data_IF_437933540927
#
_entry.id   IF_437933540927
#
_cell.length_a   1.000
_cell.length_b   1.000
_cell.length_c   1.000
_cell.angle_alpha   90.00
_cell.angle_beta   90.00
_cell.angle_gamma   90.00
#
_symmetry.space_group_name_H-M   'P 1'
#
loop_
_entity.id
_entity.type
_entity.pdbx_description
1 polymer ?
#
# COMPACT_ATOMS: atom_id res chain seq x y z
N UNK A 1 7.91 -67.42 -33.85
CA UNK A 1 9.53 -66.58 -34.41
C UNK A 1 8.20 -65.54 -34.42
N UNK A 2 6.86 -65.09 -34.71
CA UNK A 2 6.42 -64.14 -34.81
C UNK A 2 5.91 -63.26 -33.96
N UNK A 3 6.18 -64.15 -32.36
CA UNK A 3 5.81 -63.22 -30.82
C UNK A 3 6.53 -62.66 -30.52
N UNK A 4 8.40 -62.92 -30.72
CA UNK A 4 9.36 -62.72 -30.81
C UNK A 4 9.80 -61.12 -31.22
N UNK A 5 9.54 -61.01 -32.44
CA UNK A 5 9.78 -60.00 -33.32
C UNK A 5 9.13 -58.96 -32.61
N UNK A 6 7.56 -58.81 -32.17
CA UNK A 6 6.33 -57.89 -31.95
C UNK A 6 6.85 -57.73 -30.38
N UNK A 7 7.92 -58.03 -29.60
CA UNK A 7 8.63 -57.76 -28.57
C UNK A 7 9.70 -57.07 -28.30
N UNK A 8 10.52 -57.02 -30.07
CA UNK A 8 12.04 -56.37 -29.72
C UNK A 8 11.29 -54.80 -30.54
N UNK A 9 10.32 -54.97 -31.38
CA UNK A 9 9.91 -53.55 -31.78
C UNK A 9 9.26 -52.80 -30.92
N UNK A 10 8.67 -53.64 -29.93
CA UNK A 10 8.14 -52.35 -29.37
C UNK A 10 8.90 -51.95 -27.85
N UNK A 11 10.27 -52.55 -28.05
CA UNK A 11 11.00 -52.07 -26.83
C UNK A 11 12.34 -51.38 -27.58
N UNK A 12 12.56 -51.11 -29.02
CA UNK A 12 12.67 -50.36 -29.79
C UNK A 12 12.44 -48.84 -29.82
N UNK A 13 11.06 -48.99 -29.85
CA UNK A 13 10.77 -47.25 -29.87
C UNK A 13 10.75 -47.11 -28.61
N UNK A 14 10.26 -47.76 -27.72
CA UNK A 14 10.46 -47.38 -26.39
C UNK A 14 12.10 -46.56 -26.13
N UNK A 15 12.76 -47.12 -26.57
CA UNK A 15 13.87 -46.43 -26.20
C UNK A 15 14.05 -45.28 -27.14
N UNK A 16 13.79 -45.66 -28.42
CA UNK A 16 14.07 -44.41 -29.32
C UNK A 16 13.41 -43.17 -28.71
N UNK A 17 11.94 -42.99 -28.09
CA UNK A 17 11.65 -42.06 -27.85
C UNK A 17 11.95 -41.56 -26.03
N UNK A 18 12.77 -42.23 -25.54
CA UNK A 18 13.25 -41.70 -23.81
C UNK A 18 14.56 -41.34 -24.52
N UNK A 19 15.75 -41.63 -25.66
CA UNK A 19 16.97 -41.03 -25.67
C UNK A 19 16.93 -39.27 -26.27
N UNK A 20 16.18 -38.73 -26.69
CA UNK A 20 16.18 -37.14 -26.90
C UNK A 20 15.72 -36.27 -26.09
N UNK A 21 15.25 -37.09 -24.67
CA UNK A 21 15.10 -35.87 -23.35
C UNK A 21 15.92 -36.01 -22.73
N UNK A 22 17.56 -37.05 -23.25
CA UNK A 22 18.85 -36.55 -22.32
C UNK A 22 19.41 -36.05 -22.69
N UNK A 23 19.87 -35.79 -23.86
CA UNK A 23 20.63 -34.48 -24.51
C UNK A 23 19.87 -33.41 -25.42
N UNK A 24 19.43 -32.44 -24.16
CA UNK A 24 19.30 -31.16 -25.01
C UNK A 24 20.74 -30.74 -23.71
N UNK A 25 21.08 -29.94 -24.44
CA UNK A 25 22.49 -29.12 -23.55
C UNK A 25 21.76 -28.25 -22.21
N UNK A 26 22.16 -28.27 -21.27
CA UNK A 26 22.43 -27.50 -20.18
C UNK A 26 23.01 -26.08 -20.64
N UNK A 27 22.09 -25.58 -21.69
CA UNK A 27 22.47 -24.31 -21.90
C UNK A 27 22.05 -23.59 -20.58
N UNK A 28 23.04 -23.17 -20.06
CA UNK A 28 22.62 -21.86 -18.56
C UNK A 28 21.70 -20.87 -18.54
N UNK A 29 20.14 -21.31 -18.86
CA UNK A 29 19.17 -20.40 -18.60
C UNK A 29 18.43 -20.61 -16.93
N UNK A 30 19.93 -19.26 -16.64
CA UNK A 30 19.70 -18.37 -15.58
C UNK A 30 18.49 -18.50 -14.45
N UNK A 31 18.03 -19.69 -14.40
CA UNK A 31 16.38 -19.86 -13.75
C UNK A 31 17.32 -19.45 -12.18
N UNK A 32 18.70 -19.75 -11.79
CA UNK A 32 19.26 -19.76 -10.25
C UNK A 32 19.38 -18.17 -10.63
N UNK A 33 19.21 -17.31 -11.27
CA UNK A 33 19.35 -16.13 -11.34
C UNK A 33 18.10 -14.87 -11.40
N UNK A 34 16.52 -15.89 -11.83
CA UNK A 34 15.19 -15.37 -11.30
C UNK A 34 14.82 -16.10 -10.20
N UNK A 35 15.29 -16.91 -9.53
CA UNK A 35 14.50 -17.20 -8.15
C UNK A 35 15.21 -16.04 -7.01
N UNK A 36 16.12 -15.33 -7.14
CA UNK A 36 17.06 -14.44 -5.97
C UNK A 36 16.86 -13.04 -6.33
N UNK A 37 16.75 -12.48 -7.01
CA UNK A 37 16.18 -11.02 -7.36
C UNK A 37 15.38 -10.56 -7.66
N UNK A 38 14.08 -10.55 -6.24
CA UNK A 38 13.86 -9.71 -5.33
C UNK A 38 13.51 -9.87 -4.43
N UNK A 39 14.38 -9.45 -3.03
CA UNK A 39 13.99 -9.08 -1.63
C UNK A 39 12.43 -9.09 -2.17
N UNK A 40 11.42 -9.27 -1.44
CA UNK A 40 10.29 -8.78 -1.52
C UNK A 40 10.17 -7.66 -1.73
N UNK A 41 9.41 -7.08 -2.71
CA UNK A 41 10.20 -5.43 -3.13
C UNK A 41 9.32 -4.47 -1.75
N UNK A 42 10.02 -3.68 -1.04
CA UNK A 42 9.18 -2.83 -0.08
C UNK A 42 9.00 -1.99 -0.85
N UNK A 43 7.50 -1.80 -0.82
CA UNK A 43 7.24 -0.83 -1.42
C UNK A 43 6.52 0.37 -0.08
N UNK A 44 7.12 1.53 -0.11
CA UNK A 44 6.79 2.42 1.38
C UNK A 44 5.09 2.85 0.27
N UNK A 45 4.50 3.06 1.71
CA UNK A 45 2.98 3.78 1.89
C UNK A 45 2.78 4.36 3.12
N UNK A 46 1.57 4.90 2.75
CA UNK A 46 0.90 5.75 4.38
C UNK A 46 -0.46 5.38 4.33
N UNK A 47 -0.95 5.46 5.19
CA UNK A 47 -2.39 5.35 5.43
C UNK A 47 -3.00 7.13 6.10
N UNK A 48 -4.30 7.48 6.10
CA UNK A 48 -4.29 8.65 5.98
C UNK A 48 -5.84 8.81 6.42
N UNK A 49 -6.22 9.52 7.26
CA UNK A 49 -7.91 10.19 7.73
C UNK A 49 -7.39 12.05 7.71
N UNK A 50 -8.58 12.13 8.31
CA UNK A 50 -9.15 13.32 9.18
C UNK A 50 -8.08 13.97 9.73
N UNK A 51 -7.18 12.71 10.52
CA UNK A 51 -5.97 13.35 11.35
C UNK A 51 -4.90 13.99 10.70
N UNK A 52 -4.65 13.67 9.12
CA UNK A 52 -3.22 14.39 8.71
C UNK A 52 -3.89 15.50 8.10
N UNK A 53 -4.86 16.62 7.98
CA UNK A 53 -5.42 17.45 8.01
C UNK A 53 -5.54 17.98 6.29
N UNK A 54 -4.87 19.16 5.88
CA UNK A 54 -4.56 19.25 4.50
C UNK A 54 -3.04 18.27 3.92
N UNK A 55 -3.38 18.01 3.12
CA UNK A 55 -2.12 17.34 2.49
C UNK A 55 -2.34 17.80 1.36
N UNK A 56 -0.34 17.89 0.75
CA UNK A 56 0.21 18.15 -0.14
C UNK A 56 0.27 17.23 -1.18
N UNK A 57 -0.35 16.64 -2.07
CA UNK A 57 -0.18 15.63 -2.61
C UNK A 57 0.53 15.54 -3.51
N UNK A 58 0.66 16.51 -4.49
CA UNK A 58 2.02 17.12 -5.44
C UNK A 58 3.22 16.84 -4.79
N UNK A 59 3.39 17.14 -3.57
CA UNK A 59 4.71 16.68 -2.56
C UNK A 59 5.02 15.20 -2.79
N UNK A 60 3.89 14.61 -1.86
CA UNK A 60 3.79 13.66 -1.24
C UNK A 60 4.15 12.43 -2.47
N UNK A 61 3.70 12.79 -3.65
CA UNK A 61 3.70 11.75 -4.87
C UNK A 61 5.47 12.10 -4.77
N UNK A 62 6.21 12.69 -4.78
CA UNK A 62 7.46 13.07 -5.24
C UNK A 62 8.59 12.56 -3.41
N UNK A 63 7.91 11.79 -3.09
CA UNK A 63 8.39 11.18 -1.94
C UNK A 63 8.83 9.64 -1.90
N UNK A 64 9.18 9.25 -1.21
CA UNK A 64 9.06 7.49 -0.78
C UNK A 64 8.26 6.81 -0.93
N UNK A 65 6.98 7.82 -0.61
CA UNK A 65 5.58 6.93 -1.09
C UNK A 65 4.99 6.82 -2.18
N UNK A 66 4.64 5.74 -2.46
CA UNK A 66 4.18 4.33 -3.72
C UNK A 66 2.53 4.53 -3.55
N UNK A 67 2.23 4.31 -2.03
CA UNK A 67 0.51 4.16 -2.34
C UNK A 67 -0.20 5.11 -1.09
N UNK A 68 -1.89 5.44 -1.01
CA UNK A 68 -2.08 5.73 0.05
C UNK A 68 -3.41 4.71 0.57
N UNK A 69 -3.78 4.56 1.69
CA UNK A 69 -5.05 3.97 1.98
C UNK A 69 -5.83 4.95 2.99
N UNK A 70 -7.26 5.46 2.62
CA UNK A 70 -7.80 6.23 2.78
C UNK A 70 -9.03 5.91 3.83
N UNK A 71 -9.20 6.57 4.98
CA UNK A 71 -9.99 6.49 5.98
C UNK A 71 -11.22 6.88 5.13
N UNK A 72 -12.57 5.74 4.27
CA UNK A 72 -13.90 6.38 4.04
C UNK A 72 -14.93 6.72 5.46
N UNK A 73 -14.35 5.98 5.95
CA UNK A 73 -15.76 6.05 7.43
C UNK A 73 -15.18 5.22 8.31
N UNK A 74 -16.09 5.60 9.42
CA UNK A 74 -16.04 4.52 10.95
C UNK A 74 -17.00 4.39 11.03
N UNK A 75 -17.59 3.67 11.81
CA UNK A 75 -18.73 3.03 12.59
C UNK A 75 -18.68 3.91 14.53
N UNK A 76 -19.70 4.02 14.38
CA UNK A 76 -19.98 4.92 15.58
C UNK A 76 -21.09 3.80 16.21
N UNK A 77 -20.47 2.39 16.85
CA UNK A 77 -21.67 1.53 17.04
C UNK A 77 -22.37 2.17 18.24
N UNK A 78 -22.21 2.49 19.47
CA UNK A 78 -22.63 2.97 20.35
C UNK A 78 -23.93 3.92 19.91
N UNK A 79 -24.52 4.29 19.31
CA UNK A 79 -25.27 5.42 18.46
C UNK A 79 -26.13 4.66 17.19
N UNK A 80 -25.46 3.45 16.92
CA UNK A 80 -26.21 2.36 15.78
C UNK A 80 -26.05 3.51 14.75
N UNK A 81 -24.40 3.93 14.17
CA UNK A 81 -24.68 5.86 13.19
C UNK A 81 -22.87 4.92 12.34
N UNK A 82 -23.17 5.90 12.11
CA UNK A 82 -21.86 5.84 10.93
C UNK A 82 -21.22 7.06 10.21
N UNK A 83 -20.11 6.95 10.59
CA UNK A 83 -19.38 8.90 10.27
C UNK A 83 -18.61 8.56 8.67
N UNK A 84 -18.75 9.52 8.46
CA UNK A 84 -18.02 9.36 6.78
C UNK A 84 -16.85 10.03 7.22
N UNK A 85 -15.61 9.81 6.93
CA UNK A 85 -14.17 10.82 7.21
C UNK A 85 -14.59 12.20 6.63
N UNK A 86 -14.48 13.36 7.24
CA UNK A 86 -14.84 14.56 6.54
C UNK A 86 -13.44 15.27 5.83
N UNK A 87 -12.72 14.46 5.27
CA UNK A 87 -11.62 14.36 4.95
C UNK A 87 -11.05 13.19 3.50
N UNK A 88 -11.96 12.45 3.42
CA UNK A 88 -12.12 11.67 2.56
C UNK A 88 -12.46 11.96 1.17
N UNK A 89 -13.38 12.68 0.91
CA UNK A 89 -13.36 12.84 -0.41
C UNK A 89 -12.67 13.94 -1.06
N UNK A 90 -12.23 14.79 -0.33
CA UNK A 90 -10.91 15.64 -0.70
C UNK A 90 -9.22 14.96 -0.79
N UNK A 91 -9.33 14.06 0.08
CA UNK A 91 -8.05 13.26 -0.06
C UNK A 91 -8.03 12.16 -1.26
N UNK A 92 -9.06 11.90 -1.85
CA UNK A 92 -9.72 10.83 -2.33
C UNK A 92 -9.51 11.42 -3.98
N UNK A 93 -9.83 13.34 -4.27
CA UNK A 93 -9.59 14.00 -5.21
C UNK A 93 -8.50 14.52 -5.67
N UNK A 94 -7.82 14.44 -4.73
CA UNK A 94 -6.24 14.82 -4.74
C UNK A 94 -5.13 13.87 -5.14
N UNK A 95 -5.61 12.94 -4.46
CA UNK A 95 -4.26 12.02 -4.58
C UNK A 95 -4.50 11.26 -5.81
N UNK A 96 -5.53 11.18 -6.35
CA UNK A 96 -5.95 10.35 -7.69
C UNK A 96 -5.31 11.26 -8.72
N UNK A 97 -5.96 12.80 -8.74
CA UNK A 97 -5.25 13.65 -9.37
C UNK A 97 -3.98 14.01 -9.59
N UNK A 98 -3.29 13.07 -8.51
CA UNK A 98 -1.43 13.70 -8.44
C UNK A 98 -1.15 12.20 -8.81
N UNK A 99 -2.07 10.97 -9.49
CA UNK A 99 -1.40 9.74 -9.42
C UNK A 99 -1.26 9.13 -8.70
N UNK A 100 -2.10 8.92 -7.59
CA UNK A 100 -1.24 8.16 -6.25
C UNK A 100 -2.52 7.01 -6.47
N UNK A 101 -1.77 5.82 -6.48
CA UNK A 101 -2.68 4.54 -6.24
C UNK A 101 -3.34 4.20 -4.40
N UNK A 102 -4.25 4.05 -4.43
CA UNK A 102 -5.50 4.50 -3.72
C UNK A 102 -5.88 2.73 -3.20
N UNK A 103 -5.72 2.84 -1.76
CA UNK A 103 -6.71 1.80 -0.96
C UNK A 103 -7.74 2.29 0.00
N UNK A 104 -8.28 1.73 0.24
CA UNK A 104 -9.54 2.62 1.66
C UNK A 104 -9.49 1.48 2.61
N UNK A 105 -10.24 2.25 3.64
CA UNK A 105 -10.49 1.42 5.07
C UNK A 105 -12.14 2.01 5.89
N UNK A 106 -12.97 1.20 6.09
CA UNK A 106 -13.57 1.51 7.25
C UNK A 106 -13.07 0.69 8.73
N UNK A 107 -13.11 2.05 9.79
CA UNK A 107 -13.53 1.29 11.33
C UNK A 107 -13.81 0.96 11.50
N UNK A 108 -14.17 -0.69 12.16
CA UNK A 108 -15.52 -1.05 12.41
C UNK A 108 -15.14 -2.10 14.00
N UNK A 109 -15.91 -1.69 14.61
CA UNK A 109 -16.31 -2.68 15.80
C UNK A 109 -16.97 -3.93 15.84
N UNK A 110 -17.53 -4.72 14.65
CA UNK A 110 -18.62 -5.16 14.33
C UNK A 110 -18.41 -6.80 14.93
N UNK A 111 -18.96 -7.66 15.41
CA UNK A 111 -19.17 -8.60 16.37
C UNK A 111 -20.02 -9.57 15.60
N UNK A 112 -20.80 -9.45 14.90
CA UNK A 112 -21.79 -10.27 14.00
C UNK A 112 -21.77 -10.33 12.70
N UNK A 113 -22.25 -10.76 12.03
CA UNK A 113 -22.09 -11.12 10.42
C UNK A 113 -23.31 -9.75 10.13
N UNK A 114 -24.59 -9.70 10.90
CA UNK A 114 -25.07 -8.85 10.33
C UNK A 114 -24.66 -7.51 10.36
N UNK A 115 -23.98 -7.37 11.42
CA UNK A 115 -23.24 -6.13 11.58
C UNK A 115 -22.21 -5.52 10.55
N UNK A 116 -21.07 -6.79 10.56
CA UNK A 116 -20.12 -6.97 9.21
C UNK A 116 -20.88 -6.14 7.90
N UNK A 117 -22.06 -6.78 7.91
CA UNK A 117 -23.00 -6.41 6.29
C UNK A 117 -23.39 -5.02 6.55
N UNK A 118 -23.98 -4.54 7.58
CA UNK A 118 -24.40 -2.97 7.57
C UNK A 118 -23.64 -2.14 7.61
N UNK A 119 -22.08 -2.55 8.00
CA UNK A 119 -20.86 -1.37 7.86
C UNK A 119 -20.52 -1.56 6.91
N UNK A 120 -20.05 -2.64 5.83
CA UNK A 120 -20.16 -2.81 4.81
C UNK A 120 -21.08 -2.25 3.31
N UNK A 121 -22.32 -2.52 3.72
CA UNK A 121 -23.12 -1.45 2.98
C UNK A 121 -23.18 0.27 3.04
N UNK A 122 -22.52 0.32 4.34
CA UNK A 122 -22.56 2.04 4.19
C UNK A 122 -21.23 2.21 3.80
N UNK A 123 -20.20 1.48 3.99
CA UNK A 123 -19.05 1.81 3.38
C UNK A 123 -19.03 2.16 1.91
N UNK A 124 -19.85 1.21 1.08
CA UNK A 124 -19.36 0.43 -0.52
C UNK A 124 -20.65 1.91 -0.97
N UNK A 125 -21.57 2.16 -0.29
CA UNK A 125 -22.27 4.23 -0.52
C UNK A 125 -21.33 5.01 -0.75
N UNK A 126 -20.42 4.95 0.40
CA UNK A 126 -19.17 5.86 0.48
C UNK A 126 -18.49 5.44 -0.97
N UNK A 127 -18.24 4.61 -1.83
CA UNK A 127 -17.39 4.09 -2.46
C UNK A 127 -17.82 4.16 -4.08
N UNK A 128 -19.02 4.35 -3.83
CA UNK A 128 -19.97 4.79 -5.29
C UNK A 128 -19.12 6.16 -5.95
N UNK A 129 -18.68 5.52 -7.41
CA UNK A 129 -18.07 6.17 -8.54
C UNK A 129 -16.49 6.28 -8.39
N UNK A 130 -16.23 5.72 -7.22
CA UNK A 130 -14.61 5.41 -6.85
C UNK A 130 -14.06 4.19 -7.49
N UNK A 131 -12.56 4.28 -7.43
CA UNK A 131 -11.93 2.97 -8.07
C UNK A 131 -10.60 2.91 -6.91
N UNK A 132 -10.03 1.87 -6.96
CA UNK A 132 -8.84 1.73 -5.80
C UNK A 132 -7.83 0.35 -6.69
N UNK A 133 -6.41 1.10 -6.54
CA UNK A 133 -6.14 0.03 -7.21
C UNK A 133 -4.90 -1.19 -6.16
N UNK A 134 -5.36 -0.51 -4.59
CA UNK A 134 -5.43 -1.46 -3.72
C UNK A 134 -7.04 -1.90 -2.86
N UNK A 135 -6.43 -2.95 -2.10
CA UNK A 135 -7.73 -3.32 -1.45
C UNK A 135 -8.64 -2.24 -0.59
N UNK A 136 -9.96 -2.78 -0.19
CA UNK A 136 -10.33 -1.82 0.42
C UNK A 136 -11.06 -3.05 1.90
N UNK A 137 -10.06 -2.26 3.15
CA UNK A 137 -9.92 -2.99 4.34
C UNK A 137 -10.78 -2.85 5.67
N UNK A 138 -11.30 -4.19 5.75
CA UNK A 138 -12.00 -3.92 7.13
C UNK A 138 -11.14 -3.86 7.86
N UNK A 139 -10.98 -2.43 9.44
CA UNK A 139 -10.16 -1.92 10.39
C UNK A 139 -10.77 -2.62 11.04
N UNK A 140 -9.74 -3.36 12.30
CA UNK A 140 -10.52 -4.05 13.84
C UNK A 140 -10.02 -3.85 14.28
N UNK A 141 -10.21 -3.16 15.47
CA UNK A 141 -9.30 -2.91 16.70
C UNK A 141 -9.90 -3.10 18.32
N UNK A 142 -11.08 -3.60 18.02
CA UNK A 142 -12.00 -3.75 18.83
C UNK A 142 -12.02 -4.16 20.61
N UNK A 143 -11.26 -3.80 21.33
CA UNK A 143 -10.87 -4.70 22.69
C UNK A 143 -12.21 -5.09 23.43
N UNK A 144 -13.18 -3.75 23.03
CA UNK A 144 -14.13 -3.79 24.17
C UNK A 144 -15.40 -4.95 23.55
N UNK A 145 -15.33 -4.75 22.32
CA UNK A 145 -16.57 -5.98 21.58
C UNK A 145 -15.97 -7.46 20.64
N UNK A 146 -14.34 -7.46 20.19
CA UNK A 146 -13.52 -8.32 19.33
C UNK A 146 -12.75 -9.27 20.11
N UNK A 147 -11.84 -8.54 20.99
CA UNK A 147 -11.28 -9.26 21.32
C UNK A 147 -10.99 -10.07 22.51
N UNK A 148 -12.88 -10.37 22.77
CA UNK A 148 -13.03 -11.36 24.02
C UNK A 148 -14.18 -12.94 22.74
N UNK A 149 -14.42 -12.37 21.53
CA UNK A 149 -14.48 -13.52 20.86
C UNK A 149 -13.71 -14.78 20.14
N UNK A 150 -13.86 -15.41 20.30
CA UNK A 150 -13.26 -16.73 19.54
C UNK A 150 -13.04 -16.45 18.16
N UNK A 151 -11.73 -17.27 17.86
CA UNK A 151 -11.66 -17.14 16.31
C UNK A 151 -13.33 -18.00 14.87
N UNK A 152 -13.38 -19.12 16.05
CA UNK A 152 -15.08 -19.85 15.65
C UNK A 152 -15.85 -19.32 15.20
N UNK A 153 -15.81 -17.93 16.17
CA UNK A 153 -17.19 -16.94 16.03
C UNK A 153 -17.21 -16.08 15.15
N UNK A 154 -16.34 -15.56 15.35
CA UNK A 154 -15.30 -14.38 14.32
C UNK A 154 -15.61 -14.64 13.29
N UNK A 155 -14.98 -15.41 13.38
CA UNK A 155 -14.51 -15.65 11.30
C UNK A 155 -15.20 -16.19 10.51
N UNK A 156 -16.99 -16.40 10.62
CA UNK A 156 -18.01 -16.53 10.13
C UNK A 156 -18.17 -15.21 9.54
N UNK A 157 -18.18 -13.82 10.51
CA UNK A 157 -18.76 -12.85 10.26
C UNK A 157 -17.90 -12.10 9.62
N UNK A 158 -16.60 -12.20 9.79
CA UNK A 158 -15.79 -11.57 9.28
C UNK A 158 -15.50 -12.07 7.95
N UNK A 159 -15.65 -13.16 7.62
CA UNK A 159 -16.01 -13.69 6.32
C UNK A 159 -16.81 -13.05 5.06
N UNK A 160 -18.27 -12.84 6.12
CA UNK A 160 -19.10 -12.21 5.31
C UNK A 160 -19.22 -10.94 4.84
N UNK A 161 -18.52 -10.24 5.77
CA UNK A 161 -18.13 -8.49 5.75
C UNK A 161 -17.31 -8.43 3.85
N UNK A 162 -16.24 -9.80 4.56
CA UNK A 162 -14.99 -9.54 3.00
C UNK A 162 -15.51 -10.13 1.91
N UNK A 163 -16.54 -11.24 1.84
CA UNK A 163 -17.68 -11.99 0.35
C UNK A 163 -18.30 -10.72 0.09
N UNK A 164 -18.75 -9.38 1.34
CA UNK A 164 -19.67 -8.58 0.86
C UNK A 164 -18.76 -7.17 0.11
N UNK A 165 -17.79 -7.21 0.24
CA UNK A 165 -16.91 -6.04 -0.47
C UNK A 165 -16.57 -6.55 -2.00
N UNK A 166 -16.28 -8.09 -1.69
CA UNK A 166 -16.16 -8.93 -3.12
C UNK A 166 -16.93 -8.77 -4.02
N UNK A 167 -18.23 -9.08 -3.78
CA UNK A 167 -19.57 -8.78 -4.53
C UNK A 167 -19.91 -7.71 -4.92
N UNK A 168 -19.07 -7.01 -4.42
CA UNK A 168 -19.10 -5.11 -4.74
C UNK A 168 -18.37 -4.78 -5.81
N UNK A 169 -17.52 -5.71 -6.09
CA UNK A 169 -16.03 -5.66 -7.37
C UNK A 169 -15.27 -5.38 -7.00
N UNK A 170 -14.67 -4.84 -5.41
CA UNK A 170 -13.39 -4.62 -4.73
C UNK A 170 -12.61 -5.72 -4.35
N UNK A 171 -11.29 -5.57 -4.37
CA UNK A 171 -10.57 -6.58 -3.64
C UNK A 171 -10.76 -6.53 -2.21
N UNK A 172 -11.24 -7.38 -1.42
CA UNK A 172 -11.32 -7.32 -0.04
C UNK A 172 -9.73 -7.59 0.70
N UNK A 173 -9.90 -6.89 2.20
CA UNK A 173 -8.65 -7.08 3.02
C UNK A 173 -8.53 -7.06 4.26
N UNK A 174 -7.82 -7.27 5.34
CA UNK A 174 -7.62 -6.83 6.84
C UNK A 174 -6.65 -6.75 7.08
N UNK A 175 -7.09 -5.66 7.92
CA UNK A 175 -6.14 -4.47 8.60
C UNK A 175 -6.22 -4.70 10.37
N UNK A 176 -5.43 -5.06 10.97
CA UNK A 176 -5.76 -5.31 12.08
C UNK A 176 -3.97 -5.32 13.32
N UNK A 177 -4.16 -5.21 14.66
CA UNK A 177 -3.03 -5.35 14.88
C UNK A 177 -2.20 -6.62 15.09
N UNK A 178 -1.34 -6.60 15.35
CA UNK A 178 -0.26 -8.32 15.32
C UNK A 178 -0.71 -8.72 16.98
N UNK A 179 -0.80 -8.12 17.89
CA UNK A 179 -1.96 -9.23 18.97
C UNK A 179 -3.39 -9.57 18.57
N UNK A 180 -3.73 -8.73 17.92
CA UNK A 180 -5.11 -9.54 17.57
C UNK A 180 -5.23 -9.93 16.19
N UNK A 181 -4.59 -9.91 15.40
CA UNK A 181 -4.18 -11.47 14.40
C UNK A 181 -3.98 -12.80 14.82
N UNK A 182 -3.14 -12.90 15.88
CA UNK A 182 -2.67 -13.99 17.11
C UNK A 182 -3.75 -14.32 17.97
N UNK A 183 -4.58 -13.48 18.71
CA UNK A 183 -5.79 -13.54 19.75
C UNK A 183 -6.75 -14.12 18.97
N UNK A 184 -7.53 -13.39 17.77
CA UNK A 184 -8.86 -12.89 17.51
C UNK A 184 -9.31 -14.01 16.25
N UNK A 185 -8.45 -13.84 15.23
CA UNK A 185 -8.17 -14.14 13.89
C UNK A 185 -7.92 -15.70 13.46
N UNK A 186 -7.95 -16.66 12.59
CA UNK A 186 -7.65 -17.53 12.20
C UNK A 186 -6.86 -16.43 10.94
N UNK A 187 -5.51 -16.47 11.32
CA UNK A 187 -5.13 -15.61 9.99
C UNK A 187 -4.80 -16.90 8.85
N UNK A 188 -4.28 -17.99 8.81
CA UNK A 188 -4.37 -19.13 8.18
C UNK A 188 -5.32 -19.40 7.37
N UNK A 189 -6.52 -19.19 7.59
CA UNK A 189 -8.01 -19.16 7.06
C UNK A 189 -8.41 -17.84 5.98
N UNK A 190 -7.69 -16.93 6.33
CA UNK A 190 -7.44 -15.65 5.34
C UNK A 190 -6.47 -15.72 4.33
N UNK A 191 -5.50 -15.91 4.76
CA UNK A 191 -4.45 -16.85 3.64
C UNK A 191 -4.44 -17.45 2.59
N UNK A 192 -5.26 -18.53 3.14
CA UNK A 192 -5.54 -19.68 2.34
C UNK A 192 -6.90 -18.96 1.57
N UNK A 193 -7.90 -18.54 1.80
CA UNK A 193 -8.89 -17.53 1.13
C UNK A 193 -8.14 -16.66 0.29
N UNK A 194 -6.96 -16.11 0.47
CA UNK A 194 -6.63 -15.46 -0.41
C UNK A 194 -6.84 -13.51 -0.03
N UNK A 195 -7.12 -13.52 0.75
CA UNK A 195 -6.81 -12.40 1.81
C UNK A 195 -5.95 -11.67 2.09
N UNK A 196 -5.68 -10.16 1.11
CA UNK A 196 -4.48 -9.81 1.65
C UNK A 196 -4.50 -8.97 3.42
N UNK A 197 -3.53 -9.19 3.84
CA UNK A 197 -3.56 -8.74 5.48
C UNK A 197 -2.57 -7.43 5.48
N UNK A 198 -2.80 -6.90 6.17
CA UNK A 198 -2.67 -5.82 6.47
C UNK A 198 -1.91 -5.56 7.98
N UNK A 199 -1.23 -5.26 8.54
CA UNK A 199 -0.33 -5.57 9.97
C UNK A 199 0.30 -4.65 10.57
N UNK A 200 -0.42 -4.35 12.13
CA UNK A 200 0.07 -3.23 12.40
C UNK A 200 1.19 -4.07 13.78
N UNK A 201 2.72 -3.78 13.66
CA UNK A 201 3.49 -4.38 14.69
C UNK A 201 4.84 -3.28 14.36
N UNK A 202 4.50 -2.41 15.75
CA UNK A 202 5.84 -0.67 15.78
C UNK A 202 7.22 -1.60 16.73
N UNK A 203 7.78 -3.10 15.57
CA UNK A 203 8.82 -3.28 16.92
C UNK A 203 10.16 -2.17 17.10
N UNK A 204 10.37 -2.50 18.35
CA UNK A 204 11.05 -1.47 18.98
C UNK A 204 10.77 -0.06 19.00
N UNK A 205 10.04 0.29 18.63
CA UNK A 205 9.27 1.35 19.05
C UNK A 205 9.18 2.20 19.99
N UNK A 206 9.38 3.29 20.07
CA UNK A 206 9.45 4.58 20.88
C UNK A 206 8.31 5.75 21.11
N UNK A 207 7.25 5.78 21.55
CA UNK A 207 6.05 6.22 21.31
C UNK A 207 5.58 6.44 19.58
N UNK A 208 5.29 4.56 19.30
CA UNK A 208 4.60 4.93 17.86
C UNK A 208 5.66 4.82 16.78
N UNK A 209 6.83 5.55 16.54
CA UNK A 209 7.91 5.60 16.14
C UNK A 209 8.57 4.34 15.91
N UNK A 210 8.72 4.62 14.71
CA UNK A 210 9.81 2.81 14.66
C UNK A 210 10.25 2.74 13.19
N UNK A 211 11.62 2.08 12.78
CA UNK A 211 12.18 1.94 11.74
C UNK A 211 11.66 0.63 11.00
N UNK A 212 11.65 0.07 9.84
CA UNK A 212 11.53 -0.97 9.01
C UNK A 212 12.90 -1.51 9.18
N UNK A 213 14.05 -1.06 9.59
CA UNK A 213 15.18 -1.63 9.17
C UNK A 213 15.64 -2.79 10.20
N UNK A 214 15.85 -3.92 10.35
CA UNK A 214 16.31 -5.40 10.72
C UNK A 214 14.94 -6.17 10.68
N UNK A 215 14.27 -6.22 10.71
CA UNK A 215 12.75 -6.66 10.29
C UNK A 215 12.35 -6.65 9.30
N UNK A 216 11.50 -7.92 9.21
CA UNK A 216 10.85 -8.50 8.11
C UNK A 216 9.08 -9.21 8.20
N UNK A 217 8.30 -9.17 7.73
CA UNK A 217 6.97 -9.81 7.77
C UNK A 217 6.72 -9.90 6.82
N UNK A 218 7.60 -10.28 5.34
CA UNK A 218 6.96 -10.70 4.22
C UNK A 218 5.81 -12.24 4.54
N UNK A 219 6.03 -13.07 5.26
CA UNK A 219 5.56 -14.49 5.50
C UNK A 219 4.72 -14.25 6.33
N UNK A 220 4.11 -12.85 7.11
CA UNK A 220 2.98 -12.84 7.80
C UNK A 220 1.75 -11.97 7.62
N UNK A 221 2.12 -10.78 6.73
CA UNK A 221 1.73 -9.99 6.15
C UNK A 221 1.70 -9.71 4.73
N UNK A 222 0.78 -9.19 3.74
CA UNK A 222 0.81 -8.57 2.47
C UNK A 222 1.28 -6.89 2.71
N UNK A 223 0.66 -6.25 4.00
CA UNK A 223 0.97 -5.18 4.04
C UNK A 223 1.69 -4.72 5.63
N UNK A 224 2.70 -4.34 5.66
CA UNK A 224 3.23 -4.23 6.86
C UNK A 224 3.24 -2.82 7.25
N UNK A 225 2.33 -2.28 8.86
CA UNK A 225 2.12 -0.71 9.28
C UNK A 225 2.83 -1.21 10.23
N UNK A 226 4.40 -0.53 9.83
CA UNK A 226 5.13 -0.61 11.20
C UNK A 226 5.99 0.87 11.93
N UNK A 227 5.24 1.71 11.76
CA UNK A 227 5.16 3.20 12.33
C UNK A 227 4.19 3.56 12.45
N UNK A 228 3.61 4.03 13.83
CA UNK A 228 2.16 5.07 13.91
C UNK A 228 2.18 6.06 14.20
N UNK A 229 3.33 6.72 13.90
CA UNK A 229 4.20 8.11 13.75
C UNK A 229 5.10 8.64 12.87
N UNK A 230 5.30 8.31 12.08
CA UNK A 230 6.30 8.87 10.86
C UNK A 230 6.29 10.15 10.47
N UNK A 231 7.04 10.43 9.48
CA UNK A 231 6.75 11.61 8.67
C UNK A 231 6.70 11.48 7.05
N UNK A 232 6.36 12.40 6.38
CA UNK A 232 6.22 12.21 5.00
C UNK A 232 6.32 13.67 4.28
N UNK A 233 6.81 14.34 3.79
CA UNK A 233 6.96 15.61 2.57
C UNK A 233 5.92 15.79 2.37
N UNK A 234 4.83 16.86 2.61
CA UNK A 234 3.65 17.53 2.14
C UNK A 234 2.60 16.65 3.20
N UNK A 235 2.58 16.03 4.16
CA UNK A 235 2.01 15.96 5.66
C UNK A 235 2.39 16.80 6.99
N UNK A 236 1.79 17.39 7.48
CA UNK A 236 2.12 18.35 8.42
C UNK A 236 2.34 17.74 9.85
N UNK A 237 1.15 16.96 9.94
CA UNK A 237 1.51 15.98 11.53
C UNK A 237 2.54 15.08 11.50
N UNK A 238 2.15 14.12 11.76
CA UNK A 238 2.68 12.94 12.28
C UNK A 238 1.48 11.78 11.06
N UNK A 239 2.16 10.80 10.82
CA UNK A 239 1.48 9.52 9.43
C UNK A 239 2.11 8.54 9.93
N UNK A 240 0.97 7.15 9.25
CA UNK A 240 1.20 5.93 9.89
C UNK A 240 2.43 5.76 8.12
N UNK A 241 3.52 4.89 8.52
CA UNK A 241 4.12 4.36 8.01
C UNK A 241 4.01 2.80 7.53
N UNK A 242 3.89 2.71 6.47
CA UNK A 242 3.19 1.16 5.57
C UNK A 242 4.60 0.41 4.55
N UNK A 243 5.07 -0.65 4.98
CA UNK A 243 5.56 -1.59 3.46
C UNK A 243 4.63 -2.19 2.84
N UNK A 244 4.39 -2.31 1.52
CA UNK A 244 3.77 -2.98 1.19
C UNK A 244 5.07 -4.45 0.35
N UNK A 245 4.66 -5.77 0.74
CA UNK A 245 5.62 -6.81 0.05
C UNK A 245 5.24 -7.21 -1.21
N UNK A 246 4.16 -6.79 -1.88
CA UNK A 246 3.63 -7.08 -3.30
C UNK A 246 3.43 -6.27 -4.21
N UNK A 247 4.28 -6.69 -5.35
CA UNK A 247 3.61 -5.59 -6.49
C UNK A 247 2.26 -5.92 -7.34
N UNK A 248 1.60 -6.61 -6.78
CA UNK A 248 0.30 -7.30 -7.63
C UNK A 248 -0.52 -6.19 -7.50
N UNK A 249 -0.52 -5.56 -6.54
CA UNK A 249 -1.56 -4.26 -6.58
C UNK A 249 -1.52 -3.17 -6.98
N UNK A 250 0.23 -3.23 -8.04
CA UNK A 250 0.37 -1.91 -8.84
C UNK A 250 0.86 -2.28 -10.07
N UNK A 251 0.81 -3.80 -10.18
CA UNK A 251 1.20 -4.50 -11.29
C UNK A 251 -0.26 -4.89 -12.18
N UNK A 252 -1.26 -3.85 -12.38
CA UNK A 252 -2.30 -4.53 -13.23
C UNK A 252 -2.03 -4.86 -14.59
N UNK A 253 -1.77 -6.02 -14.88
CA UNK A 253 -0.86 -6.47 -15.80
C UNK A 253 -1.01 -6.69 -17.43
N UNK A 254 -2.30 -5.77 -17.61
CA UNK A 254 -2.51 -6.01 -18.70
C UNK A 254 -1.28 -4.44 -19.24
N UNK A 255 -0.80 -4.66 -20.22
CA UNK A 255 0.13 -3.89 -21.15
C UNK A 255 0.21 -4.24 -22.56
N UNK A 256 0.66 -3.33 -23.46
CA UNK A 256 0.34 -3.44 -25.16
C UNK A 256 1.80 -3.50 -25.25
N UNK A 257 2.36 -4.21 -25.73
CA UNK A 257 3.28 -4.58 -26.92
C UNK A 257 3.69 -4.40 -28.60
N UNK A 258 4.36 -4.05 -28.57
CA UNK A 258 4.68 -3.88 -30.49
C UNK A 258 3.35 -3.18 -30.64
N UNK A 259 3.02 -2.00 -30.59
CA UNK A 259 2.27 -0.94 -30.61
C UNK A 259 2.31 -0.66 -31.63
N UNK A 260 1.51 0.39 -32.91
CA UNK A 260 1.45 0.98 -33.98
C UNK A 260 -0.36 1.66 -33.29
N UNK A 261 -0.12 3.19 -32.84
CA UNK A 261 -1.59 4.13 -32.52
C UNK A 261 -0.93 5.05 -33.41
N UNK A 262 -2.42 5.42 -33.06
CA UNK A 262 -2.52 7.15 -33.74
C UNK A 262 -2.22 7.91 -33.23
N UNK A 263 -0.97 8.85 -33.70
CA UNK A 263 -0.46 10.13 -33.79
C UNK A 263 -0.40 11.19 -33.96
N UNK A 264 -0.16 11.95 -33.96
CA UNK A 264 -0.01 13.78 -34.36
C UNK A 264 -1.19 13.90 -35.63
N UNK A 265 -0.64 14.88 -36.58
CA UNK A 265 -1.72 14.98 -37.50
C UNK A 265 -2.16 13.99 -38.13
N UNK A 266 -3.37 13.46 -38.41
CA UNK A 266 -3.69 12.66 -39.77
C UNK A 266 -4.97 13.41 -40.52
N UNK A 267 -4.35 12.31 -42.07
CA UNK A 267 -5.38 13.47 -42.96
C UNK A 267 -6.66 12.94 -42.60
N UNK A 268 -7.73 13.86 -42.52
CA UNK A 268 -9.53 13.52 -43.06
C UNK A 268 -9.86 12.35 -44.13
N UNK A 269 -10.32 11.35 -43.96
CA UNK A 269 -10.61 10.64 -44.97
C UNK A 269 -10.00 9.31 -44.30
N UNK A 270 -8.56 9.52 -44.33
CA UNK A 270 -7.21 8.14 -44.24
C UNK A 270 -7.83 6.95 -43.25
N UNK A 271 -7.75 6.13 -43.18
CA UNK A 271 -7.46 5.18 -42.34
C UNK A 271 -6.28 4.84 -41.59
N UNK A 272 -6.39 4.20 -40.42
CA UNK A 272 -5.60 3.78 -39.78
C UNK A 272 -5.20 2.63 -39.07
N UNK A 273 -4.48 1.89 -39.27
CA UNK A 273 -4.18 0.21 -38.82
C UNK A 273 -3.37 0.04 -37.17
N UNK A 274 -4.13 0.24 -36.14
CA UNK A 274 -4.05 -0.43 -34.81
C UNK A 274 -3.57 -1.45 -35.52
N UNK A 275 -2.19 -1.71 -34.28
CA UNK A 275 -1.32 -2.71 -33.95
C UNK A 275 -1.06 -3.21 -32.59
N UNK A 276 -1.13 -4.11 -32.12
CA UNK A 276 -0.22 -4.50 -30.59
C UNK A 276 -0.58 -5.85 -30.04
N UNK A 277 -0.41 -6.12 -29.14
CA UNK A 277 -0.64 -7.09 -28.39
C UNK A 277 -0.95 -6.70 -26.90
N UNK A 278 -1.99 -7.00 -26.76
CA UNK A 278 -2.77 -6.72 -25.24
C UNK A 278 -2.15 -7.98 -24.15
N UNK A 279 -1.34 -8.09 -23.15
CA UNK A 279 -1.17 -9.15 -22.55
C UNK A 279 -1.22 -8.83 -21.21
N UNK A 280 -1.99 -9.55 -20.27
CA UNK A 280 -1.91 -9.79 -19.20
C UNK A 280 -1.59 -11.33 -18.15
N UNK A 281 -1.26 -10.93 -17.33
CA UNK A 281 -0.66 -12.08 -16.30
C UNK A 281 -2.20 -13.01 -15.91
N UNK A 282 -3.08 -11.69 -15.98
CA UNK A 282 -4.80 -12.85 -15.50
C UNK A 282 -5.33 -13.03 -17.15
N UNK A 283 -6.07 -13.79 -16.62
CA UNK A 283 -6.92 -14.17 -17.85
C UNK A 283 -8.14 -12.69 -18.89
N UNK A 284 -7.44 -12.53 -19.51
CA UNK A 284 -8.31 -10.63 -20.26
C UNK A 284 -9.92 -11.82 -20.49
N UNK A 285 -10.82 -10.80 -19.40
CA UNK A 285 -12.20 -11.01 -19.90
C UNK A 285 -12.75 -10.17 -21.08
N UNK A 286 -12.48 -8.95 -20.98
CA UNK A 286 -12.47 -7.84 -22.01
C UNK A 286 -11.22 -7.27 -21.91
N UNK A 287 -11.49 -6.54 -23.34
CA UNK A 287 -10.76 -5.52 -23.91
C UNK A 287 -11.69 -4.49 -25.01
N UNK A 288 -11.83 -3.32 -24.65
CA UNK A 288 -12.85 -2.15 -24.90
C UNK A 288 -11.56 -1.43 -25.46
N UNK A 289 -11.78 -0.71 -26.82
CA UNK A 289 -10.84 0.53 -27.59
C UNK A 289 -12.01 1.10 -28.39
N UNK A 290 -11.76 2.30 -27.70
CA UNK A 290 -12.90 3.83 -27.95
C UNK A 290 -12.41 4.80 -28.61
N UNK A 291 -12.72 5.84 -29.35
CA UNK A 291 -12.38 7.05 -29.43
C UNK A 291 -13.19 8.07 -29.26
N UNK A 292 -12.37 8.92 -28.20
CA UNK A 292 -13.29 10.59 -27.39
C UNK A 292 -13.33 11.47 -28.64
N UNK A 293 -14.11 12.47 -28.03
CA UNK A 293 -13.64 13.61 -28.89
C UNK A 293 -13.16 14.56 -27.49
N UNK A 294 -12.17 15.19 -27.57
CA UNK A 294 -11.08 15.76 -26.54
C UNK A 294 -12.29 16.66 -26.18
N UNK A 295 -12.87 17.71 -26.95
CA UNK A 295 -13.51 18.92 -26.20
C UNK A 295 -15.50 18.49 -26.01
N UNK A 296 -15.58 16.84 -26.04
CA UNK A 296 -16.60 16.61 -25.47
C UNK A 296 -16.31 15.05 -25.37
N UNK A 297 -15.57 14.83 -23.75
CA UNK A 297 -15.09 13.81 -23.20
C UNK A 297 -16.06 12.19 -22.68
N UNK A 298 -17.62 13.04 -23.04
CA UNK A 298 -18.74 12.17 -22.05
C UNK A 298 -19.29 11.01 -22.48
N UNK A 299 -19.17 11.01 -24.03
CA UNK A 299 -19.58 9.91 -24.57
C UNK A 299 -18.51 9.53 -25.95
N UNK A 300 -18.22 8.32 -25.93
CA UNK A 300 -17.46 8.01 -27.13
C UNK A 300 -18.15 7.83 -28.21
N UNK A 301 -17.30 8.59 -29.45
CA UNK A 301 -17.85 8.86 -30.96
C UNK A 301 -17.86 6.89 -31.73
N UNK A 302 -16.72 6.06 -31.16
CA UNK A 302 -17.00 4.73 -31.41
C UNK A 302 -16.51 4.11 -30.63
N UNK A 303 -17.07 3.15 -30.38
CA UNK A 303 -16.70 1.73 -29.29
C UNK A 303 -16.70 0.39 -29.97
N UNK A 304 -15.81 0.01 -29.35
CA UNK A 304 -15.97 -1.43 -29.69
C UNK A 304 -15.17 -2.52 -28.84
N UNK A 305 -15.63 -3.52 -28.34
CA UNK A 305 -15.12 -4.48 -26.93
C UNK A 305 -15.11 -5.88 -27.81
N UNK A 306 -13.91 -6.74 -27.38
CA UNK A 306 -13.86 -7.70 -27.81
C UNK A 306 -13.63 -8.69 -26.11
N UNK A 307 -13.80 -10.37 -26.34
CA UNK A 307 -13.46 -11.39 -25.02
C UNK A 307 -12.75 -12.21 -25.00
N UNK A 308 -11.60 -11.96 -25.31
CA UNK A 308 -10.45 -12.71 -25.51
C UNK A 308 -10.33 -14.44 -24.49
N UNK A 309 -10.88 -14.65 -23.09
CA UNK A 309 -10.71 -15.25 -22.38
C UNK A 309 -9.63 -16.22 -22.89
N UNK A 310 -8.13 -14.98 -22.62
CA UNK A 310 -7.03 -15.80 -22.90
C UNK A 310 -5.79 -14.83 -22.02
N UNK A 311 -4.18 -15.12 -22.14
CA UNK A 311 -3.99 -14.12 -21.38
C UNK A 311 -3.02 -12.91 -22.62
N UNK A 312 -3.48 -12.98 -23.36
CA UNK A 312 -3.23 -12.21 -24.62
C UNK A 312 -3.95 -12.23 -25.89
N UNK A 313 -4.16 -11.08 -26.52
CA UNK A 313 -4.79 -10.58 -27.62
C UNK A 313 -4.29 -9.55 -28.29
N UNK A 314 -3.73 -9.84 -29.73
CA UNK A 314 -3.54 -9.01 -31.04
C UNK A 314 -4.64 -8.17 -31.38
N UNK A 315 -4.58 -7.08 -31.02
CA UNK A 315 -5.43 -5.96 -31.94
C UNK A 315 -5.80 -5.75 -32.83
N UNK A 316 -4.40 -6.37 -34.17
CA UNK A 316 -4.99 -6.05 -35.56
C UNK A 316 -6.25 -6.83 -36.33
N UNK A 317 -6.65 -6.56 -36.82
CA UNK A 317 -7.84 -7.26 -37.45
C UNK A 317 -9.27 -7.01 -37.02
N UNK A 318 -9.71 -7.37 -35.86
CA UNK A 318 -10.88 -7.06 -35.83
C UNK A 318 -10.86 -5.38 -35.06
N UNK A 319 -10.36 -4.85 -34.29
CA UNK A 319 -10.26 -3.68 -33.67
C UNK A 319 -10.29 -3.07 -35.56
N UNK A 320 -9.41 -2.73 -35.73
CA UNK A 320 -8.81 -2.01 -37.12
C UNK A 320 -10.17 -2.14 -37.93
N UNK A 321 -10.98 -2.74 -38.19
CA UNK A 321 -12.42 -3.09 -38.64
C UNK A 321 -13.52 -2.24 -38.37
N UNK A 322 -13.33 -2.09 -37.25
CA UNK A 322 -14.48 -1.33 -36.18
C UNK A 322 -14.40 -0.10 -35.90
N UNK A 323 -13.44 0.32 -35.41
CA UNK A 323 -12.75 1.43 -35.45
C UNK A 323 -12.33 2.52 -36.52
N UNK A 324 -13.44 2.80 -37.03
CA UNK A 324 -13.06 3.19 -38.48
C UNK A 324 -12.59 5.10 -38.27
N UNK A 325 -11.14 5.29 -38.59
CA UNK A 325 -10.29 6.41 -38.29
C UNK A 325 -10.94 7.50 -39.53
N UNK A 326 -11.39 6.70 -40.86
CA UNK A 326 -11.84 7.72 -41.98
C UNK A 326 -13.01 8.56 -41.99
N UNK A 327 -13.80 7.76 -40.78
CA UNK A 327 -15.10 8.63 -41.02
C UNK A 327 -15.30 9.76 -40.11
N UNK A 328 -13.94 9.91 -39.00
CA UNK A 328 -13.84 11.22 -38.13
C UNK A 328 -13.76 12.25 -39.18
N UNK A 329 -14.66 13.51 -37.93
CA UNK A 329 -14.29 14.66 -38.96
C UNK A 329 -12.90 15.62 -38.41
N UNK A 330 -13.13 16.54 -38.91
CA UNK A 330 -11.71 17.56 -38.23
C UNK A 330 -11.57 17.76 -37.12
N UNK A 331 -11.05 17.51 -35.92
CA UNK A 331 -11.18 17.67 -34.59
C UNK A 331 -9.75 17.00 -33.94
N UNK A 332 -9.80 17.01 -32.03
CA UNK A 332 -9.14 16.62 -31.65
C UNK A 332 -9.88 15.50 -30.83
N UNK A 333 -9.10 14.42 -30.91
CA UNK A 333 -9.28 13.07 -30.57
C UNK A 333 -8.31 12.32 -29.23
N UNK A 334 -9.12 11.34 -29.03
CA UNK A 334 -8.14 10.29 -28.20
C UNK A 334 -8.24 8.64 -28.51
N UNK A 335 -7.62 7.87 -28.59
CA UNK A 335 -7.91 6.62 -28.75
C UNK A 335 -7.22 5.74 -27.03
N UNK A 336 -8.50 5.61 -26.46
CA UNK A 336 -8.32 5.22 -25.55
C UNK A 336 -8.49 2.95 -25.81
N UNK A 337 -7.70 2.16 -25.19
CA UNK A 337 -7.72 0.96 -24.76
C UNK A 337 -7.95 0.74 -23.77
N UNK A 338 -9.46 0.20 -22.90
CA UNK A 338 -9.09 -0.39 -21.88
C UNK A 338 -8.97 -1.84 -21.92
N UNK A 339 -8.40 -2.94 -20.78
CA UNK A 339 -8.15 -4.15 -20.67
C UNK A 339 -9.01 -4.54 -18.90
N UNK A 340 -9.89 -5.52 -18.99
CA UNK A 340 -10.06 -6.02 -17.89
C UNK A 340 -10.23 -7.43 -17.87
N UNK A 341 -9.47 -8.03 -16.74
CA UNK A 341 -8.86 -9.15 -16.37
C UNK A 341 -9.55 -9.97 -15.35
N UNK A 342 -9.11 -10.82 -15.22
CA UNK A 342 -9.70 -12.09 -14.12
C UNK A 342 -9.65 -11.45 -12.64
N UNK A 343 -8.94 -10.34 -12.85
CA UNK A 343 -8.87 -9.69 -11.11
C UNK A 343 -10.03 -8.55 -11.37
N UNK A 344 -10.43 -8.31 -12.68
CA UNK A 344 -11.99 -7.52 -12.30
C UNK A 344 -11.02 -6.27 -12.35
N UNK A 345 -10.12 -6.05 -12.60
CA UNK A 345 -9.78 -4.35 -12.53
C UNK A 345 -9.57 -3.99 -14.02
N UNK A 346 -10.42 -2.50 -13.77
CA UNK A 346 -10.03 -2.28 -15.72
C UNK A 346 -9.27 -1.48 -15.92
N UNK A 347 -8.09 -1.61 -16.63
CA UNK A 347 -6.57 -1.17 -17.08
C UNK A 347 -6.89 -0.30 -18.19
N UNK A 348 -6.09 1.29 -18.45
CA UNK A 348 -6.03 1.82 -19.61
C UNK A 348 -4.74 1.16 -20.12
N UNK A 349 -4.78 0.35 -20.92
CA UNK A 349 -3.60 -0.05 -21.84
C UNK A 349 -3.29 0.80 -22.89
N UNK A 350 -3.76 1.75 -23.29
CA UNK A 350 -3.43 3.13 -23.85
C UNK A 350 -4.46 4.09 -24.35
N UNK A 351 -3.59 5.28 -24.08
CA UNK A 351 -4.12 6.65 -23.88
C UNK A 351 -3.62 7.36 -24.95
N UNK A 352 -4.01 7.31 -26.18
CA UNK A 352 -3.35 8.03 -27.65
C UNK A 352 -4.06 9.09 -28.54
N UNK A 353 -3.14 10.43 -27.85
CA UNK A 353 -4.11 11.88 -28.39
C UNK A 353 -3.93 11.56 -29.86
N UNK A 354 -4.67 12.06 -30.85
CA UNK A 354 -4.23 12.50 -32.67
C UNK A 354 -5.55 13.80 -32.78
N UNK A 355 -5.04 14.12 -33.96
CA UNK A 355 -6.10 14.83 -34.68
C UNK A 355 -6.16 14.62 -36.26
N UNK A 356 -7.37 14.90 -36.20
CA UNK A 356 -8.05 14.86 -37.94
C UNK A 356 -7.61 16.27 -38.47
N UNK A 357 -7.13 16.44 -40.06
CA UNK A 357 -6.92 17.48 -40.41
C UNK A 357 -6.94 17.32 -41.36
N UNK A 358 -7.75 18.23 -42.79
CA UNK A 358 -7.81 18.03 -43.87
C UNK A 358 -6.64 17.96 -44.43
N UNK A 359 -5.66 18.14 -44.33
CA UNK A 359 -4.32 17.99 -45.23
C UNK A 359 -3.71 17.27 -44.69
N UNK A 360 -3.51 16.33 -43.28
CA UNK A 360 -2.45 15.67 -42.45
C UNK A 360 -1.14 16.25 -42.09
N UNK A 361 -0.89 17.61 -42.47
CA UNK A 361 0.21 18.30 -42.09
C UNK A 361 0.21 18.56 -40.63
N UNK A 362 1.55 18.45 -40.69
CA UNK A 362 2.07 19.59 -38.76
C UNK A 362 1.90 21.03 -38.84
N UNK A 363 0.79 21.33 -38.30
CA UNK A 363 0.86 22.68 -38.28
C UNK A 363 2.01 23.64 -37.69
N UNK A 364 2.43 24.39 -38.58
CA UNK A 364 3.86 24.85 -38.17
C UNK A 364 3.90 25.73 -36.64
N UNK A 365 3.99 25.77 -35.98
CA UNK A 365 4.28 26.35 -34.75
C UNK A 365 4.45 27.76 -35.16
N UNK A 366 2.55 28.36 -34.38
CA UNK A 366 2.66 29.73 -34.97
C UNK A 366 3.61 30.52 -34.65
N UNK A 367 4.60 31.18 -35.01
CA UNK A 367 5.47 32.19 -35.19
C UNK A 367 5.19 33.35 -34.60
N UNK A 368 5.20 33.61 -32.95
CA UNK A 368 4.79 34.93 -32.53
C UNK A 368 6.29 35.67 -32.95
N UNK A 369 5.67 36.60 -34.22
CA UNK A 369 6.83 37.58 -34.49
C UNK A 369 7.41 38.35 -33.30
N UNK A 370 8.87 37.95 -32.63
CA UNK A 370 9.79 39.45 -32.17
C UNK A 370 10.71 40.14 -32.97
N UNK A 371 10.62 41.06 -33.14
CA UNK A 371 11.19 42.20 -34.18
C UNK A 371 12.59 42.05 -33.62
N UNK A 372 13.47 41.91 -34.33
CA UNK A 372 14.90 42.42 -33.46
C UNK A 372 15.17 43.66 -33.67
N UNK A 373 15.56 43.99 -32.58
CA UNK A 373 16.45 45.20 -32.85
C UNK A 373 17.68 44.75 -32.18
N UNK A 374 18.78 45.41 -32.11
CA UNK A 374 20.14 44.94 -32.59
C UNK A 374 20.62 46.31 -31.94
N UNK A 375 21.60 45.76 -31.02
CA UNK A 375 23.23 46.27 -30.28
C UNK A 375 23.38 47.22 -29.01
N UNK A 376 24.81 46.72 -28.91
CA UNK A 376 25.71 47.12 -28.21
C UNK A 376 25.24 47.74 -26.40
N UNK A 377 25.82 47.24 -25.51
CA UNK A 377 27.39 47.35 -25.32
C UNK A 377 27.60 46.80 -23.60
N UNK A 378 28.62 46.37 -23.46
CA UNK A 378 29.09 45.77 -22.24
C UNK A 378 29.85 47.56 -21.51
N UNK A 379 30.62 47.97 -20.50
CA UNK A 379 31.17 47.12 -19.64
C UNK A 379 30.81 47.50 -18.02
N UNK A 380 31.04 46.72 -17.08
CA UNK A 380 32.06 47.48 -15.87
C UNK A 380 32.07 46.54 -14.67
N UNK A 381 32.87 45.77 -14.27
CA UNK A 381 33.03 45.11 -12.60
C UNK A 381 32.92 45.81 -11.45
N UNK A 382 33.42 45.41 -10.19
CA UNK A 382 33.45 45.46 -8.86
C UNK A 382 32.22 45.80 -7.79
N UNK A 383 32.28 45.02 -6.45
CA UNK A 383 33.30 44.75 -5.92
C UNK A 383 32.90 44.34 -4.46
N UNK A 384 33.66 43.16 -4.12
CA UNK A 384 33.58 43.15 -2.76
C UNK A 384 33.04 43.87 -1.58
N UNK A 385 32.58 43.37 -0.34
CA UNK A 385 32.57 43.48 0.99
C UNK A 385 32.31 42.62 2.58
N UNK A 386 33.73 42.22 2.22
CA UNK A 386 33.52 41.12 3.69
C UNK A 386 33.23 41.55 4.70
N UNK A 387 32.59 41.20 5.62
CA UNK A 387 31.98 41.12 7.19
C UNK A 387 33.06 40.60 7.84
N UNK A 388 33.60 39.99 8.68
CA UNK A 388 34.26 39.20 9.52
C UNK A 388 33.82 39.37 11.19
N UNK A 389 33.99 38.34 11.71
CA UNK A 389 34.03 37.97 13.25
C UNK A 389 34.34 36.84 13.88
N UNK A 390 35.56 36.72 13.64
CA UNK A 390 36.39 36.39 14.75
C UNK A 390 35.96 35.78 16.06
N UNK A 391 36.91 34.84 16.30
CA UNK A 391 37.01 33.62 17.78
C UNK A 391 37.98 33.91 18.33
N UNK A 392 37.91 33.90 19.58
CA UNK A 392 38.75 34.36 20.48
C UNK A 392 38.49 33.54 22.42
N UNK A 393 38.96 33.20 22.94
CA UNK A 393 38.90 31.80 23.33
C UNK A 393 38.67 31.63 24.84
N UNK A 394 38.98 30.33 25.71
CA UNK A 394 39.63 29.57 26.45
C UNK A 394 39.02 30.30 28.40
N UNK A 395 38.39 28.97 28.83
CA UNK A 395 39.06 29.27 30.37
C UNK A 395 38.23 28.10 30.72
N UNK A 396 39.27 26.69 31.41
CA UNK A 396 38.50 25.74 32.08
C UNK A 396 38.87 26.38 34.10
N UNK A 397 38.28 25.51 35.12
CA UNK A 397 38.66 25.41 35.75
C UNK A 397 38.21 24.06 36.56
N UNK A 398 38.92 23.85 37.65
CA UNK A 398 39.20 22.01 38.29
C UNK A 398 38.58 21.32 38.96
N UNK A 399 38.80 20.13 38.90
CA UNK A 399 39.09 19.34 40.17
C UNK A 399 38.08 19.05 41.73
N UNK A 400 36.76 18.51 41.59
CA UNK A 400 36.89 18.02 42.85
C UNK A 400 36.48 16.67 43.35
N UNK A 401 37.39 16.50 44.12
CA UNK A 401 36.91 15.20 45.17
C UNK A 401 35.70 13.92 44.70
N UNK A 402 36.51 12.53 44.14
CA UNK A 402 35.92 11.15 44.76
C UNK A 402 35.68 11.40 46.07
N UNK A 403 34.76 10.76 46.98
CA UNK A 403 34.39 10.27 48.47
C UNK A 403 33.82 9.18 48.06
N UNK A 404 33.94 7.82 48.35
CA UNK A 404 33.88 7.10 48.60
C UNK A 404 32.07 7.07 49.94
N UNK A 405 31.07 6.75 49.62
CA UNK A 405 30.56 5.87 51.00
C UNK A 405 29.97 4.39 50.90
N UNK A 406 30.33 3.82 51.89
CA UNK A 406 29.76 2.49 52.48
C UNK A 406 28.71 2.17 52.49
N UNK A 407 27.81 0.74 52.09
CA UNK A 407 26.23 0.72 52.39
C UNK A 407 25.94 0.64 53.49
N UNK A 408 24.29 1.71 53.26
CA UNK A 408 23.70 1.09 54.64
C UNK A 408 22.33 1.35 54.13
N UNK A 409 21.67 -0.20 54.50
CA UNK A 409 20.62 -0.28 54.75
C UNK A 409 19.61 0.02 53.20
N UNK A 410 19.11 -1.08 52.83
CA UNK A 410 18.21 -1.49 51.97
C UNK A 410 16.49 -1.60 52.18
N UNK A 411 15.70 -0.38 53.25
CA UNK A 411 14.56 -0.74 53.42
C UNK A 411 13.65 0.62 53.10
N UNK A 412 13.34 0.38 51.75
CA UNK A 412 11.93 1.42 51.62
C UNK A 412 12.62 1.74 49.82
N UNK A 413 11.95 0.37 49.43
CA UNK A 413 11.68 1.15 47.93
C UNK A 413 9.91 2.08 47.73
N UNK A 414 10.47 3.32 47.76
CA UNK A 414 9.29 4.04 47.24
C UNK A 414 9.65 4.23 45.67
N UNK A 415 8.49 3.13 44.58
CA UNK A 415 8.44 3.34 43.18
C UNK A 415 7.72 4.62 42.82
N UNK A 416 8.57 5.44 41.88
CA UNK A 416 7.78 6.67 41.46
C UNK A 416 7.96 6.35 39.77
N UNK A 417 6.51 6.06 39.54
CA UNK A 417 6.78 6.02 37.90
C UNK A 417 5.95 7.25 37.18
N UNK A 418 6.92 7.51 36.32
CA UNK A 418 6.18 8.77 35.40
C UNK A 418 5.54 8.24 33.90
N UNK A 419 4.11 8.41 34.04
CA UNK A 419 3.66 8.32 32.57
C UNK A 419 2.62 9.41 32.13
N UNK A 420 3.03 9.62 30.99
CA UNK A 420 2.09 10.99 29.83
C UNK A 420 1.29 10.01 28.88
N UNK A 421 0.53 9.34 29.44
CA UNK A 421 -1.13 8.76 28.52
C UNK A 421 -1.97 8.45 28.73
N UNK A 422 -3.21 8.77 28.64
CA UNK A 422 -4.29 8.42 29.44
C UNK A 422 -4.65 7.15 28.70
N UNK A 423 -4.64 6.47 27.70
CA UNK A 423 -5.03 5.23 26.69
C UNK A 423 -4.40 3.88 27.72
N UNK A 424 -3.32 3.93 28.29
CA UNK A 424 -2.61 3.18 29.27
C UNK A 424 -3.09 2.62 30.32
N UNK A 425 -4.11 3.41 31.38
CA UNK A 425 -4.27 3.37 32.81
C UNK A 425 -5.26 1.83 32.90
N UNK A 426 -6.36 1.64 32.12
CA UNK A 426 -7.89 1.07 32.12
C UNK A 426 -6.60 -0.11 31.95
N UNK A 427 -6.21 -0.47 31.06
CA UNK A 427 -5.81 -1.91 30.29
C UNK A 427 -4.96 -2.58 31.66
N UNK A 428 -3.84 -1.56 31.97
CA UNK A 428 -3.01 -1.95 33.24
C UNK A 428 -3.76 -2.43 34.65
N UNK A 429 -4.52 -1.66 34.83
CA UNK A 429 -5.47 -1.83 36.13
C UNK A 429 -5.74 -3.28 36.25
N UNK A 430 -6.81 -3.47 34.96
CA UNK A 430 -7.37 -4.85 35.17
C UNK A 430 -6.15 -5.81 35.25
N UNK A 431 -5.04 -5.91 34.70
CA UNK A 431 -4.00 -6.74 34.01
C UNK A 431 -2.98 -6.68 35.74
N UNK A 432 -2.98 -5.47 36.25
CA UNK A 432 -2.11 -5.64 37.87
C UNK A 432 -3.74 -5.86 38.71
N UNK A 433 -4.62 -6.02 38.71
CA UNK A 433 -6.10 -6.73 39.54
C UNK A 433 -6.16 -8.07 39.51
N UNK A 434 -5.13 -8.19 38.20
CA UNK A 434 -5.54 -10.14 37.72
C UNK A 434 -4.11 -10.60 38.44
N UNK A 435 -3.12 -10.52 38.18
CA UNK A 435 -1.64 -10.43 39.03
C UNK A 435 -1.83 -10.60 40.48
N UNK A 436 -2.53 -9.31 41.47
CA UNK A 436 -2.51 -9.81 42.47
C UNK A 436 -3.76 -10.43 43.35
N UNK A 437 -5.01 -10.80 42.01
CA UNK A 437 -5.89 -11.75 42.51
C UNK A 437 -4.94 -13.32 42.32
N UNK A 438 -4.39 -13.52 41.50
CA UNK A 438 -3.63 -14.81 41.76
C UNK A 438 -2.19 -14.70 42.72
N UNK A 439 -1.83 -13.55 43.69
CA UNK A 439 -0.77 -13.38 44.15
C UNK A 439 -1.37 -13.48 46.26
N UNK A 440 -2.70 -13.39 46.07
CA UNK A 440 -3.31 -13.38 47.24
C UNK A 440 -2.33 -11.91 48.43
N UNK A 441 -2.49 -11.16 47.58
CA UNK A 441 -1.52 -10.01 48.45
C UNK A 441 -2.33 -8.48 48.70
N UNK A 442 -2.08 -7.72 49.57
CA UNK A 442 -3.16 -7.13 50.22
C UNK A 442 -3.28 -5.63 49.64
N UNK A 443 -4.92 -5.24 49.73
CA UNK A 443 -5.36 -4.35 49.01
C UNK A 443 -5.34 -2.97 49.26
N UNK A 444 -4.59 -2.33 49.29
CA UNK A 444 -4.74 -0.86 49.63
C UNK A 444 -4.37 -0.43 48.16
N UNK A 445 -5.59 1.15 47.90
CA UNK A 445 -5.10 2.05 46.10
C UNK A 445 -4.70 3.15 46.64
N UNK A 446 -3.64 3.43 45.84
CA UNK A 446 -3.12 4.68 45.64
C UNK A 446 -3.15 5.16 44.00
N UNK A 447 -4.17 6.51 45.39
CA UNK A 447 -4.29 7.84 44.44
C UNK A 447 -3.60 8.96 44.69
N UNK A 448 -2.80 9.53 43.67
CA UNK A 448 -2.89 11.44 44.18
C UNK A 448 -1.14 11.90 44.08
N UNK A 449 -0.60 12.60 43.93
CA UNK A 449 -0.96 14.18 42.63
C UNK A 449 1.01 14.44 42.74
N UNK A 450 1.12 15.51 41.33
CA UNK A 450 1.46 16.83 40.64
C UNK A 450 2.73 16.54 40.20
N UNK A 451 2.38 17.33 38.83
CA UNK A 451 3.67 17.97 37.89
C UNK A 451 4.51 18.66 38.18
N UNK A 452 5.71 18.68 37.00
CA UNK A 452 6.43 19.76 36.97
C UNK A 452 7.99 19.63 37.46
N UNK A 453 8.76 19.23 36.08
CA UNK A 453 10.08 19.55 36.22
C UNK A 453 10.75 18.28 34.97
N UNK A 454 11.79 19.37 34.22
CA UNK A 454 12.53 19.13 33.14
C UNK A 454 13.59 17.81 33.54
N UNK A 455 14.15 17.57 33.14
CA UNK A 455 15.72 17.25 33.32
C UNK A 455 15.81 15.74 32.38
N UNK A 456 17.51 16.19 32.24
CA UNK A 456 18.36 15.44 30.95
C UNK A 456 18.83 14.40 32.00
N UNK A 457 19.16 13.10 30.79
CA UNK A 457 20.21 12.07 31.99
C UNK A 457 20.81 11.68 30.67
N UNK A 458 22.00 11.79 30.31
CA UNK A 458 23.01 10.82 29.78
C UNK A 458 23.00 9.21 30.16
N UNK A 459 23.11 8.58 29.03
CA UNK A 459 23.87 6.56 28.94
C UNK A 459 23.46 6.33 29.76
N UNK A 460 23.24 5.09 29.83
CA UNK A 460 23.30 3.69 30.96
C UNK A 460 22.19 2.74 30.61
N UNK A 461 22.81 1.37 29.66
CA UNK A 461 22.09 0.26 29.88
C UNK A 461 21.99 -0.53 31.12
N UNK A 462 20.69 -1.04 31.18
CA UNK A 462 20.84 -2.39 31.95
C UNK A 462 19.47 -3.10 31.91
N UNK A 463 19.90 -4.04 31.54
CA UNK A 463 19.22 -5.45 31.10
C UNK A 463 19.03 -6.25 32.49
N UNK A 464 17.84 -6.75 32.50
CA UNK A 464 17.37 -7.87 33.62
C UNK A 464 17.58 -8.95 33.17
N UNK A 465 18.03 -10.06 33.35
CA UNK A 465 17.43 -11.59 33.16
C UNK A 465 17.01 -12.09 34.33
N UNK A 466 15.73 -12.86 34.11
CA UNK A 466 15.15 -13.89 34.99
C UNK A 466 15.45 -14.81 35.35
N UNK A 467 16.11 -15.66 36.20
CA UNK A 467 16.40 -16.68 36.38
C UNK A 467 15.91 -17.22 37.65
N UNK A 468 14.87 -17.95 37.57
CA UNK A 468 14.20 -18.92 38.75
C UNK A 468 14.55 -19.83 38.78
N UNK A 469 15.68 -20.14 40.52
CA UNK A 469 15.30 -21.18 41.17
C UNK A 469 14.44 -21.74 42.20
N UNK A 470 14.04 -23.27 41.99
CA UNK A 470 12.70 -23.36 42.74
C UNK A 470 13.81 -24.00 44.39
N UNK A 471 13.44 -23.33 45.38
CA UNK A 471 13.88 -24.16 46.80
C UNK A 471 12.93 -24.97 47.02
N UNK A 472 12.42 -26.14 47.10
CA UNK A 472 11.47 -26.65 48.02
C UNK A 472 12.28 -26.51 49.66
N UNK A 473 10.80 -26.50 50.67
CA UNK A 473 10.80 -26.80 51.65
C UNK A 473 9.24 -26.05 52.34
N UNK A 474 8.95 -27.10 52.79
CA UNK A 474 8.38 -28.43 53.94
C UNK A 474 8.02 -27.84 55.30
N UNK A 475 7.02 -27.92 55.41
CA UNK A 475 5.93 -28.47 56.74
C UNK A 475 4.60 -27.46 56.57
#
# INVERSE_FOLDING_TARGET
MKLHICRLTALVIMLALIFPLLLLPASDFSADRLLHASAAAEIPGIDVSKYQEEIDWKTVVNTDIKYAILRCCKVIRQYDDWEIDPCFEQNYEQARAAGMPLGCYIYTDAATEKEFVEDVDYMLDCLKGKSFELPVFLDMESAARQEHLSPDVFMPALLAGLERIEDAGHTAGVYSSSAFFHECIDRDQLIEAGYPIWEANYFDSINGLASPAGHDLSDEATIWQYSGCGKCDGIRTTVDRNICYTYQFFNHSAVITNSALPAGNMKAGSNFTIAGTVTSDHVLRTITGAIYDLHNESDPIQTVTVYPHAKEYKLTGFFTKKLIFATLPDGEYELRITAVDSSDTAVSVVDAPFSITEDGSDMPPESTDSTTIAATSAPATSSQTTATLTEAPHSVPPDTEVRSAEPKDLRKWKFVIWYYDHWSFRSMCARTTALFQKLQLDRTPLYRIVSGACFRMETGYLAAKIRLDCAKKGA
#
